data_IF_731637169025
#
_entry.id   IF_731637169025
#
_cell.length_a   1.000
_cell.length_b   1.000
_cell.length_c   1.000
_cell.angle_alpha   90.00
_cell.angle_beta   90.00
_cell.angle_gamma   90.00
#
_symmetry.space_group_name_H-M   'P 1'
#
loop_
_entity.id
_entity.type
_entity.pdbx_description
1 polymer ?
#
# COMPACT_ATOMS: atom_id res chain seq x y z
N UNK A 1 13.00 6.08 -3.03
CA UNK A 1 12.89 5.05 -4.02
C UNK A 1 13.87 4.49 -4.60
N UNK A 2 13.99 3.95 -5.35
CA UNK A 2 15.49 3.43 -5.83
C UNK A 2 15.84 4.03 -7.03
N UNK A 3 16.25 4.98 -6.91
CA UNK A 3 16.89 6.22 -8.00
C UNK A 3 18.14 6.83 -6.47
N UNK A 4 17.08 6.90 -4.97
CA UNK A 4 18.19 7.12 -3.77
C UNK A 4 17.56 8.65 -3.26
N UNK A 5 16.29 9.19 -3.67
CA UNK A 5 15.22 9.99 -3.71
C UNK A 5 14.40 9.73 -2.38
N UNK A 6 14.64 10.43 -1.22
CA UNK A 6 13.29 10.70 -0.26
C UNK A 6 11.85 10.58 -0.81
N UNK A 7 11.39 10.05 -0.34
CA UNK A 7 9.87 10.06 -0.57
C UNK A 7 9.29 9.71 1.12
N UNK A 8 8.63 10.63 0.78
CA UNK A 8 7.31 11.17 2.37
C UNK A 8 5.72 10.89 2.27
N UNK A 9 5.10 10.68 3.19
CA UNK A 9 3.81 10.76 2.73
C UNK A 9 2.79 11.97 2.02
N UNK A 10 4.06 13.26 2.54
CA UNK A 10 3.50 14.50 1.26
C UNK A 10 3.38 14.76 -0.17
N UNK A 11 4.45 13.38 -0.63
CA UNK A 11 4.42 13.11 -1.51
C UNK A 11 2.91 13.60 -2.54
N UNK A 12 2.46 13.96 -3.55
CA UNK A 12 1.38 14.14 -4.61
C UNK A 12 0.88 12.90 -4.97
N UNK A 13 1.24 12.05 -5.45
CA UNK A 13 1.37 11.02 -5.64
C UNK A 13 0.11 9.94 -4.80
N UNK A 14 0.64 10.61 -3.27
CA UNK A 14 -0.39 9.94 -2.18
C UNK A 14 -1.45 11.01 -1.80
N UNK A 15 -1.95 11.99 -2.30
CA UNK A 15 -2.71 13.03 -1.89
C UNK A 15 -3.96 12.56 -2.38
N UNK A 16 -5.41 12.59 -1.68
CA UNK A 16 -6.51 12.17 -1.91
C UNK A 16 -6.72 10.77 -2.83
N UNK A 17 -5.90 9.94 -1.90
CA UNK A 17 -5.83 8.41 -2.32
C UNK A 17 -6.11 7.77 -1.18
N UNK A 18 -7.00 6.40 -1.40
CA UNK A 18 -7.14 5.43 -0.68
C UNK A 18 -5.77 5.25 -1.01
N UNK A 19 -5.08 4.55 0.53
CA UNK A 19 -3.68 3.76 0.27
C UNK A 19 -3.34 2.49 0.69
N UNK A 20 -2.95 1.90 -0.30
CA UNK A 20 -2.25 0.27 0.70
C UNK A 20 -1.17 -0.06 0.62
N UNK A 21 -0.70 0.46 2.06
CA UNK A 21 1.24 0.28 2.24
C UNK A 21 0.41 -1.42 2.45
N UNK A 22 2.21 -1.72 2.18
CA UNK A 22 2.68 -2.81 2.93
C UNK A 22 3.74 -2.89 3.15
N UNK A 23 4.33 -3.46 4.15
CA UNK A 23 5.49 -4.00 4.18
C UNK A 23 6.12 -5.37 4.51
N UNK A 24 7.06 -5.17 2.96
CA UNK A 24 7.64 -6.59 2.55
C UNK A 24 8.85 -6.78 2.25
N UNK A 25 9.56 -7.79 1.61
CA UNK A 25 10.89 -8.40 1.41
C UNK A 25 11.02 -8.96 0.22
N UNK A 26 11.84 -8.74 -0.47
CA UNK A 26 12.24 -9.60 -1.68
C UNK A 26 13.06 -10.75 -1.78
N UNK A 27 13.19 -11.47 -0.29
CA UNK A 27 13.81 -12.69 0.38
C UNK A 27 12.39 -13.17 0.93
N UNK A 28 11.44 -12.44 1.22
CA UNK A 28 10.02 -13.10 1.70
C UNK A 28 9.25 -14.08 0.72
N UNK A 29 8.86 -15.22 1.10
CA UNK A 29 7.98 -16.04 0.28
C UNK A 29 6.62 -15.62 0.15
N UNK A 30 6.20 -15.33 1.15
CA UNK A 30 4.36 -15.16 1.57
C UNK A 30 4.69 -13.18 0.64
N UNK A 31 5.80 -12.93 0.61
CA UNK A 31 5.90 -11.25 -0.22
C UNK A 31 5.99 -11.12 -1.37
N UNK A 32 6.40 -12.13 -1.96
CA UNK A 32 6.26 -13.16 -3.62
C UNK A 32 4.63 -12.82 -3.69
N UNK A 33 3.82 -13.70 -2.82
CA UNK A 33 2.51 -13.98 -3.06
C UNK A 33 1.54 -12.89 -2.95
N UNK A 34 2.29 -12.22 -1.93
CA UNK A 34 1.25 -10.89 -1.53
C UNK A 34 1.35 -10.14 -3.34
N UNK A 35 2.44 -10.08 -3.96
CA UNK A 35 2.76 -8.78 -4.85
C UNK A 35 1.72 -9.57 -5.92
N UNK A 36 1.68 -11.07 -6.45
CA UNK A 36 0.64 -10.98 -7.37
C UNK A 36 -0.91 -10.87 -7.16
N UNK A 37 -1.48 -10.80 -5.97
CA UNK A 37 -2.62 -9.87 -5.67
C UNK A 37 -2.41 -8.58 -5.45
N UNK A 38 -1.58 -7.93 -4.94
CA UNK A 38 -1.40 -6.80 -5.19
C UNK A 38 -1.31 -6.02 -6.81
N UNK A 39 -0.48 -6.43 -7.58
CA UNK A 39 -0.61 -6.29 -9.17
C UNK A 39 -2.01 -6.53 -9.78
N UNK A 40 -2.61 -7.49 -9.15
CA UNK A 40 -4.03 -7.29 -9.66
C UNK A 40 -5.24 -6.12 -9.02
N UNK A 41 -5.14 -6.10 -7.96
CA UNK A 41 -5.67 -4.95 -6.70
C UNK A 41 -5.40 -3.72 -7.72
N UNK A 42 -4.04 -3.30 -8.04
CA UNK A 42 -3.16 -2.02 -8.26
C UNK A 42 -4.25 -1.83 -9.64
N UNK A 43 -4.26 -2.86 -10.75
CA UNK A 43 -4.79 -2.67 -12.20
C UNK A 43 -6.10 -2.75 -12.43
N UNK A 44 -7.14 -2.83 -11.21
CA UNK A 44 -8.64 -3.12 -11.32
C UNK A 44 -8.68 -1.44 -10.60
N UNK A 45 -7.95 -1.02 -9.46
CA UNK A 45 -8.66 -0.07 -8.50
C UNK A 45 -7.41 1.32 -8.70
N UNK A 46 -6.27 1.82 -9.75
CA UNK A 46 -5.91 2.36 -9.59
C UNK A 46 -6.48 4.06 -10.12
N UNK A 47 -7.07 3.46 -10.96
CA UNK A 47 -8.16 4.64 -12.25
C UNK A 47 -9.31 4.97 -11.25
N UNK A 48 -9.72 4.40 -10.26
CA UNK A 48 -10.59 4.68 -9.25
C UNK A 48 -10.26 5.38 -7.72
N UNK A 49 -8.78 5.78 -7.72
CA UNK A 49 -8.57 6.25 -6.71
C UNK A 49 -7.47 5.41 -5.70
N UNK A 50 -6.97 4.24 -5.58
CA UNK A 50 -6.33 3.36 -4.84
C UNK A 50 -5.00 3.90 -5.72
N UNK A 51 -3.76 3.88 -4.19
CA UNK A 51 -2.40 3.98 -4.50
C UNK A 51 -1.71 2.97 -3.35
N UNK A 52 -1.06 2.05 -4.02
CA UNK A 52 -0.05 0.81 -3.52
C UNK A 52 0.87 1.52 -2.97
N UNK A 53 1.73 1.24 -2.02
CA UNK A 53 2.80 1.23 -1.78
C UNK A 53 3.35 -0.06 -0.88
N UNK A 54 4.66 -0.09 -1.79
CA UNK A 54 5.94 -1.45 -1.10
C UNK A 54 6.67 -0.55 -0.27
N UNK A 55 7.27 -0.68 0.82
CA UNK A 55 8.37 -0.31 2.06
C UNK A 55 8.92 -1.49 2.33
N UNK A 56 9.88 -1.82 1.33
CA UNK A 56 10.83 -2.88 1.44
C UNK A 56 11.90 -2.96 2.52
N UNK A 57 11.81 -4.10 3.23
CA UNK A 57 13.09 -4.07 3.98
C UNK A 57 13.45 -5.45 3.98
N UNK A 58 15.14 -4.96 3.39
CA UNK A 58 15.73 -5.73 2.48
C UNK A 58 17.12 -6.68 3.62
N UNK A 59 17.35 -7.80 3.34
CA UNK A 59 18.78 -8.29 3.61
C UNK A 59 19.84 -7.67 4.30
N UNK A 60 19.96 -6.44 3.00
CA UNK A 60 20.65 -5.94 3.04
C UNK A 60 20.86 -4.44 3.22
N UNK A 61 22.23 -3.93 4.32
CA UNK A 61 22.05 -3.01 3.86
C UNK A 61 22.53 -1.86 3.80
N UNK A 62 23.55 -1.93 2.37
CA UNK A 62 24.04 -2.09 1.52
C UNK A 62 22.98 -1.23 0.10
N UNK A 63 22.67 0.41 -0.19
CA UNK A 63 21.56 0.64 -0.64
C UNK A 63 21.57 0.01 -2.56
N UNK A 64 22.80 -0.30 -2.75
CA UNK A 64 23.00 -1.04 -4.34
C UNK A 64 22.39 -2.26 -4.15
N UNK A 65 22.68 -3.04 -3.35
CA UNK A 65 22.44 -4.43 -3.33
C UNK A 65 20.85 -4.16 -3.02
N UNK A 66 20.33 -3.45 -1.97
CA UNK A 66 18.68 -3.66 -1.77
C UNK A 66 18.17 -3.14 -3.24
N UNK A 67 18.37 -2.25 -3.60
CA UNK A 67 17.88 -1.42 -4.98
C UNK A 67 17.95 -2.87 -6.20
N UNK A 68 19.10 -4.06 -6.62
CA UNK A 68 18.80 -4.41 -7.00
C UNK A 68 18.19 -6.12 -6.90
N UNK A 69 18.11 -6.03 -5.37
CA UNK A 69 17.37 -7.20 -4.67
C UNK A 69 15.58 -7.06 -4.97
N UNK A 70 15.44 -5.33 -5.31
CA UNK A 70 13.87 -5.13 -5.24
C UNK A 70 13.51 -4.93 -6.91
N UNK A 71 14.48 -4.81 -7.28
CA UNK A 71 14.07 -4.33 -9.25
C UNK A 71 14.00 -5.87 -9.41
N UNK A 72 14.85 -6.67 -9.03
CA UNK A 72 14.49 -8.10 -9.87
C UNK A 72 13.21 -8.44 -9.30
N UNK A 73 12.43 -8.28 -8.12
CA UNK A 73 11.32 -8.32 -7.77
C UNK A 73 10.22 -8.01 -8.43
N UNK A 74 10.50 -6.39 -8.41
CA UNK A 74 9.60 -5.50 -9.36
C UNK A 74 9.06 -6.35 -11.36
N UNK A 75 10.43 -6.82 -11.36
CA UNK A 75 10.44 -7.03 -13.00
C UNK A 75 9.87 -8.65 -13.02
N UNK A 76 10.05 -9.61 -11.66
CA UNK A 76 9.40 -10.75 -11.82
C UNK A 76 8.05 -10.37 -11.66
N UNK A 77 7.47 -9.86 -10.80
CA UNK A 77 5.97 -9.81 -10.68
C UNK A 77 5.26 -8.64 -11.75
N UNK A 78 5.72 -7.95 -12.65
CA UNK A 78 5.23 -6.70 -13.16
C UNK A 78 5.00 -5.43 -12.73
N UNK A 79 5.59 -4.96 -11.25
CA UNK A 79 5.01 -4.37 -10.24
C UNK A 79 5.24 -2.92 -11.02
N UNK A 80 4.02 -1.76 -11.04
CA UNK A 80 4.25 -0.58 -11.69
C UNK A 80 3.83 0.48 -10.60
N UNK A 81 3.09 -0.21 -9.18
CA UNK A 81 2.68 0.94 -8.01
C UNK A 81 4.49 1.26 -7.70
N UNK A 82 4.32 2.26 -6.26
CA UNK A 82 5.84 2.71 -6.06
C UNK A 82 6.12 2.10 -4.97
N UNK A 83 7.29 1.10 -5.04
CA UNK A 83 8.02 0.34 -4.40
C UNK A 83 9.60 1.65 -3.67
N UNK A 84 9.80 1.10 -2.16
CA UNK A 84 10.25 2.18 -1.81
C UNK A 84 11.44 1.17 -0.70
N UNK A 85 12.68 1.47 -0.22
CA UNK A 85 13.80 0.83 0.12
C UNK A 85 12.99 1.50 1.51
N UNK A 86 12.83 1.23 2.70
CA UNK A 86 12.48 1.51 3.58
C UNK A 86 13.36 1.16 4.97
N UNK A 87 14.49 -0.07 4.82
CA UNK A 87 15.58 -0.34 5.69
C UNK A 87 16.15 -1.61 5.52
N UNK A 88 16.50 -2.34 7.27
CA UNK A 88 16.56 -3.75 6.88
C UNK A 88 15.80 -4.76 7.45
N UNK A 89 15.35 -5.99 6.96
CA UNK A 89 14.95 -6.74 7.61
C UNK A 89 14.64 -7.52 9.12
N UNK A 90 15.18 -6.39 9.79
CA UNK A 90 15.23 -6.32 11.36
C UNK A 90 14.27 -5.66 11.33
N UNK A 91 13.06 -6.85 12.10
CA UNK A 91 11.77 -6.30 12.75
C UNK A 91 11.49 -5.22 13.54
N UNK A 92 12.86 -4.91 14.88
CA UNK A 92 12.93 -4.32 15.70
C UNK A 92 13.49 -2.91 15.29
N UNK A 93 14.43 -2.70 14.24
CA UNK A 93 14.79 -1.47 12.97
C UNK A 93 13.51 -0.89 12.26
N UNK A 94 13.04 -1.88 11.88
CA UNK A 94 11.67 -1.52 11.07
C UNK A 94 10.74 -0.90 12.04
N UNK A 95 10.21 -1.36 12.97
CA UNK A 95 9.27 -1.06 14.16
C UNK A 95 9.70 0.55 14.48
N UNK A 96 10.76 0.89 14.75
CA UNK A 96 11.51 2.17 14.87
C UNK A 96 11.72 2.84 14.10
N UNK A 97 11.54 2.54 12.54
CA UNK A 97 10.86 3.70 11.01
C UNK A 97 9.79 3.83 11.02
N UNK A 98 8.93 2.77 11.91
CA UNK A 98 7.46 3.37 11.87
C UNK A 98 6.92 3.36 12.71
N UNK A 99 7.06 4.28 13.67
CA UNK A 99 6.05 4.88 15.61
C UNK A 99 4.96 4.46 15.47
N UNK A 100 4.41 4.92 14.21
CA UNK A 100 2.84 4.79 14.24
C UNK A 100 2.55 3.11 14.34
N UNK A 101 3.40 2.18 14.53
CA UNK A 101 2.99 0.70 14.89
C UNK A 101 3.17 0.32 16.07
N UNK A 102 3.19 -0.31 16.77
CA UNK A 102 4.05 -0.93 17.68
C UNK A 102 4.43 -2.02 17.95
N UNK A 103 4.71 -2.70 16.99
CA UNK A 103 5.75 -3.90 16.42
C UNK A 103 5.41 -3.89 15.34
N UNK A 104 6.21 -4.65 14.21
CA UNK A 104 6.38 -5.35 12.95
C UNK A 104 6.75 -6.58 13.48
N UNK A 105 5.37 -7.59 13.18
CA UNK A 105 5.45 -8.78 13.89
C UNK A 105 5.78 -10.06 12.49
N UNK A 106 5.33 -9.57 11.49
CA UNK A 106 5.82 -10.27 10.14
C UNK A 106 6.15 -9.68 8.58
N UNK A 107 6.47 -9.91 7.70
CA UNK A 107 6.65 -9.62 6.63
C UNK A 107 5.74 -10.45 5.85
N UNK A 108 4.87 -9.95 4.74
CA UNK A 108 4.43 -9.23 4.58
C UNK A 108 3.50 -8.33 5.24
N UNK A 109 3.25 -7.26 5.89
CA UNK A 109 1.91 -6.70 6.37
C UNK A 109 1.29 -5.33 5.64
N UNK A 110 -0.18 -5.80 5.63
CA UNK A 110 -0.86 -4.75 4.86
C UNK A 110 -1.39 -3.52 5.51
N UNK A 111 -1.64 -2.06 5.22
CA UNK A 111 -1.94 -1.23 5.80
C UNK A 111 -3.14 -0.67 5.23
N UNK A 112 -4.17 -0.58 5.72
CA UNK A 112 -5.18 0.32 4.55
C UNK A 112 -5.42 1.65 5.29
N UNK A 113 -5.43 3.05 4.37
CA UNK A 113 -5.32 3.95 4.85
C UNK A 113 -6.30 4.84 4.05
N UNK A 114 -7.28 5.76 4.54
CA UNK A 114 -8.39 6.19 4.02
C UNK A 114 -7.83 7.75 3.58
N UNK A 115 -8.34 8.27 1.78
CA UNK A 115 -8.73 9.48 1.45
C UNK A 115 -8.08 10.56 2.53
N UNK A 116 -8.27 10.45 4.22
CA UNK A 116 -7.91 11.82 5.08
C UNK A 116 -6.45 11.17 6.09
N UNK A 117 -6.09 10.16 5.36
CA UNK A 117 -5.09 9.37 6.04
C UNK A 117 -4.98 8.49 7.67
N UNK A 118 -6.25 8.20 7.96
CA UNK A 118 -6.73 7.34 8.83
C UNK A 118 -6.49 6.02 8.50
N UNK A 119 -5.79 5.36 9.02
CA UNK A 119 -5.61 3.66 9.53
C UNK A 119 -6.51 2.89 9.98
N UNK A 120 -7.45 2.24 9.07
CA UNK A 120 -8.52 1.36 9.04
C UNK A 120 -8.16 -0.01 9.97
N UNK A 121 -7.01 -0.63 8.92
CA UNK A 121 -6.86 -1.89 9.09
C UNK A 121 -5.30 -1.84 8.70
N UNK A 122 -5.15 -2.97 9.89
CA UNK A 122 -3.52 -3.52 9.41
C UNK A 122 -3.73 -5.07 9.39
N UNK A 123 -3.35 -5.49 8.29
CA UNK A 123 -3.73 -7.44 8.20
C UNK A 123 -2.13 -7.53 8.38
N UNK A 124 -1.44 -8.76 8.87
CA UNK A 124 -0.37 -9.09 9.39
C UNK A 124 -0.24 -10.86 8.60
N UNK A 125 1.17 -10.72 8.01
CA UNK A 125 1.12 -12.11 7.00
C UNK A 125 0.16 -11.85 5.58
N UNK A 126 0.27 -13.00 5.28
CA UNK A 126 -0.54 -13.34 3.91
C UNK A 126 -0.44 -14.44 3.69
N UNK A 127 -1.93 -15.46 3.79
CA UNK A 127 -2.22 -16.53 2.89
C UNK A 127 -2.05 -16.75 1.30
N UNK A 128 -1.15 -17.51 0.96
CA UNK A 128 -0.45 -17.44 -0.13
C UNK A 128 -1.59 -18.65 -1.19
N UNK A 129 -1.31 -19.03 -2.63
CA UNK A 129 -1.83 -19.59 -2.96
C UNK A 129 -2.29 -20.93 -2.61
N UNK A 130 -1.38 -21.69 -2.29
CA UNK A 130 -1.27 -23.26 -1.99
C UNK A 130 -1.90 -23.16 -0.28
N UNK A 131 -2.53 -22.36 -0.03
CA UNK A 131 -3.68 -22.16 1.28
C UNK A 131 -5.20 -22.12 0.09
N UNK A 132 -4.90 -22.36 -0.91
CA UNK A 132 -6.21 -22.69 -1.45
C UNK A 132 -7.40 -21.06 -0.87
N UNK A 133 -8.74 -22.21 -0.24
CA UNK A 133 -9.86 -21.29 0.50
C UNK A 133 -9.07 -20.27 0.98
N UNK A 134 -7.94 -19.75 2.15
CA UNK A 134 -7.69 -18.95 3.29
C UNK A 134 -7.10 -17.81 1.85
N UNK A 135 -6.47 -18.00 0.95
CA UNK A 135 -6.02 -17.62 0.23
C UNK A 135 -6.97 -16.78 -0.94
N UNK A 136 -8.07 -17.44 -1.65
CA UNK A 136 -9.23 -16.74 -1.69
C UNK A 136 -10.23 -15.70 -1.11
N UNK A 137 -10.22 -16.24 0.01
CA UNK A 137 -11.26 -15.43 1.42
C UNK A 137 -10.20 -14.02 1.72
N UNK A 138 -9.10 -14.26 1.71
CA UNK A 138 -8.13 -13.34 1.84
C UNK A 138 -8.23 -11.94 0.66
N UNK A 139 -8.22 -12.34 -0.87
CA UNK A 139 -8.28 -11.89 -1.89
C UNK A 139 -9.41 -11.09 -1.73
N UNK A 140 -10.09 -11.64 -1.34
CA UNK A 140 -11.64 -11.18 -1.30
C UNK A 140 -12.09 -10.00 -0.31
N UNK A 141 -11.88 -10.45 0.84
CA UNK A 141 -11.15 -9.59 1.96
C UNK A 141 -10.62 -8.33 1.69
N UNK A 142 -9.52 -8.33 1.10
CA UNK A 142 -8.52 -7.18 0.44
C UNK A 142 -9.24 -5.91 -0.12
N UNK A 143 -9.86 -6.95 -1.25
CA UNK A 143 -11.22 -6.46 -2.36
C UNK A 143 -12.46 -5.22 -1.66
N UNK A 144 -12.65 -5.88 -0.48
CA UNK A 144 -13.77 -5.59 -0.30
C UNK A 144 -13.44 -4.52 0.42
N UNK A 145 -12.14 -4.12 1.29
CA UNK A 145 -11.87 -3.61 1.68
C UNK A 145 -11.28 -2.26 1.27
N UNK A 146 -10.55 -2.63 0.06
CA UNK A 146 -10.53 -1.36 -0.86
C UNK A 146 -11.71 -0.71 -1.46
N UNK A 147 -12.75 -1.63 -1.78
CA UNK A 147 -14.33 -0.76 -2.15
C UNK A 147 -14.61 0.21 -1.12
N UNK A 148 -14.97 -0.50 0.05
CA UNK A 148 -15.51 0.11 1.13
C UNK A 148 -14.82 1.48 1.43
N UNK A 149 -13.09 2.01 1.47
CA UNK A 149 -12.89 3.05 1.44
C UNK A 149 -12.65 4.06 0.28
N UNK A 150 -13.05 3.24 -0.84
CA UNK A 150 -12.89 3.89 -2.14
C UNK A 150 -14.49 5.02 -2.12
N UNK A 151 -15.43 4.08 -2.11
CA UNK A 151 -16.71 4.62 -1.56
C UNK A 151 -16.94 5.68 -0.61
N UNK A 152 -16.59 5.52 0.40
CA UNK A 152 -17.36 6.57 1.62
C UNK A 152 -15.88 7.50 1.91
N UNK A 153 -15.25 7.95 0.39
CA UNK A 153 -14.42 8.82 -0.19
C UNK A 153 -15.00 9.55 -1.05
N UNK A 154 -16.12 9.15 -1.33
CA UNK A 154 -16.72 9.49 -2.85
C UNK A 154 -18.16 10.54 -2.32
N UNK A 155 -18.74 9.71 -1.36
CA UNK A 155 -19.86 10.73 -0.97
C UNK A 155 -19.39 11.96 0.00
N UNK A 156 -18.17 11.66 0.29
CA UNK A 156 -17.81 13.93 0.59
C UNK A 156 -17.69 14.85 -0.36
N UNK A 157 -17.43 14.12 -1.66
CA UNK A 157 -17.44 14.90 -2.44
C UNK A 157 -18.47 15.66 -3.31
N UNK A 158 -19.79 14.58 -2.83
CA UNK A 158 -21.12 15.67 -3.43
C UNK A 158 -21.67 16.58 -2.37
N UNK A 159 -21.35 16.52 -1.10
CA UNK A 159 -21.69 17.38 -0.29
C UNK A 159 -21.14 18.82 -0.44
N UNK A 160 -20.25 18.85 -1.05
CA UNK A 160 -19.08 20.71 -1.09
C UNK A 160 -19.43 21.19 -2.65
N UNK A 161 -20.41 21.46 -2.94
CA UNK A 161 -21.10 22.04 -4.31
C UNK A 161 -21.79 23.38 -3.87
N UNK A 162 -21.47 24.37 -3.76
CA UNK A 162 -21.88 25.57 -3.27
C UNK A 162 -23.04 25.85 -4.00
N UNK A 163 -24.23 25.34 -3.53
CA UNK A 163 -25.60 26.20 -4.19
C UNK A 163 -24.93 27.44 -4.07
N UNK A 164 -25.17 27.77 -5.97
CA UNK A 164 -25.46 28.95 -6.34
C UNK A 164 -26.91 29.43 -6.09
N UNK A 165 -27.47 30.13 -5.45
CA UNK A 165 -28.50 30.78 -5.74
C UNK A 165 -28.73 31.88 -6.31
N UNK A 166 -29.41 32.07 -6.99
CA UNK A 166 -29.70 32.96 -8.23
C UNK A 166 -29.91 34.41 -7.94
N UNK A 167 -29.32 35.41 -8.36
CA UNK A 167 -29.67 37.14 -7.84
C UNK A 167 -31.30 37.48 -7.80
N UNK A 168 -31.64 37.77 -6.82
CA UNK A 168 -32.78 38.04 -6.98
C UNK A 168 -32.99 39.89 -7.50
N UNK A 169 -33.74 39.64 -8.58
CA UNK A 169 -33.58 40.57 -9.21
C UNK A 169 -34.42 41.67 -8.71
N UNK A 170 -34.57 43.32 -9.01
CA UNK A 170 -35.36 44.36 -8.50
C UNK A 170 -36.69 44.38 -9.23
#
# INVERSE_FOLDING_TARGET
DLDGRTVSNSDPRFQDKVLLVTLAGSWCPNSHDEARLLVQLDRKYRSRGLEIVSLMFEQHAEFERAVAAVQRFRTAYGIAYPTLIAGTADKTKAAAMLPQLDAVLAYPTAIFIDRAGRVHEIHTGFAGPATAVQHDLLAHEFATRIEALLQAGASFDESTAPTTEPPLSP
#
